data_IF_879307329943
#
_entry.id   IF_879307329943
#
_cell.length_a   1.000
_cell.length_b   1.000
_cell.length_c   1.000
_cell.angle_alpha   90.00
_cell.angle_beta   90.00
_cell.angle_gamma   90.00
#
_symmetry.space_group_name_H-M   'P 1'
#
loop_
_entity.id
_entity.type
_entity.pdbx_description
1 polymer ?
#
# COMPACT_ATOMS: atom_id res chain seq x y z
N UNK A 1 14.02 -9.30 -0.51
CA UNK A 1 12.81 -9.45 -0.67
C UNK A 1 12.29 -11.13 0.20
N UNK A 2 12.04 -10.99 1.07
CA UNK A 2 11.49 -11.98 2.15
C UNK A 2 10.18 -12.74 1.00
N UNK A 3 10.54 -13.76 0.45
CA UNK A 3 9.45 -14.78 0.27
C UNK A 3 8.78 -15.08 1.40
N UNK A 4 6.79 -15.50 1.31
CA UNK A 4 6.39 -15.10 2.56
C UNK A 4 5.96 -17.22 1.88
N UNK A 5 6.27 -17.94 3.18
CA UNK A 5 6.31 -19.49 2.91
C UNK A 5 5.33 -19.51 2.58
N UNK A 6 4.64 -21.24 1.36
CA UNK A 6 2.82 -21.22 1.40
C UNK A 6 2.22 -21.78 2.67
N UNK A 7 1.50 -21.31 3.24
CA UNK A 7 0.89 -21.40 4.21
C UNK A 7 0.49 -20.32 4.87
N UNK A 8 1.62 -19.64 5.09
CA UNK A 8 1.95 -18.21 5.77
C UNK A 8 1.58 -16.49 5.10
N UNK A 9 1.05 -16.44 4.31
CA UNK A 9 0.40 -15.20 3.78
C UNK A 9 0.87 -13.93 4.54
N UNK A 10 1.54 -12.86 4.33
CA UNK A 10 1.22 -11.57 5.01
C UNK A 10 -0.34 -11.22 5.43
N UNK A 11 -1.25 -11.41 4.14
CA UNK A 11 -2.83 -11.64 4.74
C UNK A 11 -3.30 -11.94 5.90
N UNK A 12 -2.85 -13.45 6.11
CA UNK A 12 -2.91 -13.89 7.25
C UNK A 12 -3.24 -13.47 8.61
N UNK A 13 -1.76 -12.28 8.34
CA UNK A 13 -1.05 -12.07 9.74
C UNK A 13 -1.91 -10.91 9.94
N UNK A 14 -2.14 -10.18 8.79
CA UNK A 14 -3.14 -8.57 8.71
C UNK A 14 -5.04 -9.42 9.30
N UNK A 15 -5.09 -10.34 8.76
CA UNK A 15 -6.51 -10.59 9.63
C UNK A 15 -6.58 -11.26 10.95
N UNK A 16 -5.83 -12.17 11.17
CA UNK A 16 -5.50 -12.75 12.41
C UNK A 16 -5.48 -11.26 13.39
N UNK A 17 -4.85 -9.94 13.21
CA UNK A 17 -4.32 -8.78 13.89
C UNK A 17 -6.19 -8.41 13.98
N UNK A 18 -6.73 -8.06 13.01
CA UNK A 18 -7.91 -8.05 12.62
C UNK A 18 -8.98 -8.32 13.99
N UNK A 19 -9.25 -10.05 13.59
CA UNK A 19 -9.51 -10.86 14.63
C UNK A 19 -9.49 -10.36 15.87
N UNK A 20 -8.35 -10.07 16.02
CA UNK A 20 -7.97 -9.69 17.64
C UNK A 20 -8.64 -8.98 18.20
N UNK A 21 -8.35 -7.54 17.58
CA UNK A 21 -8.99 -6.36 17.93
C UNK A 21 -10.57 -6.20 17.89
N UNK A 22 -11.23 -6.92 17.01
CA UNK A 22 -12.47 -6.84 16.66
C UNK A 22 -13.24 -7.82 18.13
N UNK A 23 -12.32 -9.09 18.66
CA UNK A 23 -12.68 -9.67 19.57
C UNK A 23 -12.30 -8.89 20.95
N UNK A 24 -11.68 -8.20 21.38
CA UNK A 24 -11.41 -7.06 22.36
C UNK A 24 -12.38 -5.99 22.55
N UNK A 25 -12.66 -5.45 20.82
CA UNK A 25 -13.36 -4.40 21.37
C UNK A 25 -15.54 -4.82 21.27
N UNK A 26 -15.76 -6.08 21.12
CA UNK A 26 -16.46 -6.22 21.11
C UNK A 26 -17.04 -6.77 22.68
N UNK A 27 -16.00 -6.96 23.83
CA UNK A 27 -16.09 -6.87 25.30
C UNK A 27 -15.88 -5.94 25.69
N UNK A 28 -15.12 -4.57 25.23
CA UNK A 28 -14.89 -3.70 25.60
C UNK A 28 -15.47 -2.36 25.48
N UNK A 29 -16.41 -1.60 26.08
CA UNK A 29 -16.52 0.05 25.93
C UNK A 29 -15.56 0.52 26.21
N UNK A 30 -15.22 1.59 25.06
CA UNK A 30 -14.29 2.77 24.94
C UNK A 30 -14.66 3.88 24.61
N UNK A 31 -14.41 5.05 25.64
CA UNK A 31 -15.44 6.18 25.61
C UNK A 31 -14.67 7.62 25.39
N UNK A 32 -12.76 7.16 25.11
CA UNK A 32 -11.96 7.91 24.65
C UNK A 32 -11.01 7.69 23.60
N UNK A 33 -10.59 8.46 23.18
CA UNK A 33 -9.00 7.77 22.19
C UNK A 33 -7.97 7.19 23.19
N UNK A 34 -7.91 7.66 24.11
CA UNK A 34 -6.65 7.51 25.14
C UNK A 34 -7.35 5.88 25.26
N UNK A 35 -8.59 5.84 25.78
CA UNK A 35 -8.87 4.32 26.14
C UNK A 35 -8.77 3.40 24.82
N UNK A 36 -9.52 3.47 23.83
CA UNK A 36 -8.90 2.91 22.49
C UNK A 36 -7.62 2.40 22.51
N UNK A 37 -6.33 3.16 22.70
CA UNK A 37 -5.27 2.52 22.61
C UNK A 37 -4.93 1.85 23.97
N UNK A 38 -5.24 2.00 25.09
CA UNK A 38 -5.19 1.36 25.70
C UNK A 38 -5.60 -0.05 25.72
N UNK A 39 -6.89 -0.21 25.24
CA UNK A 39 -7.26 -1.83 24.59
C UNK A 39 -6.46 -2.13 23.72
N UNK A 40 -6.09 -1.73 22.52
CA UNK A 40 -5.52 -1.64 21.50
C UNK A 40 -3.88 -2.16 22.16
N UNK A 41 -3.10 -1.81 22.61
CA UNK A 41 -1.98 -2.07 23.42
C UNK A 41 -2.02 -3.55 24.58
N UNK A 42 -3.54 -3.59 24.89
CA UNK A 42 -3.71 -5.00 25.76
C UNK A 42 -3.96 -5.95 25.15
N UNK A 43 -4.03 -6.57 23.54
CA UNK A 43 -5.05 -7.23 23.30
C UNK A 43 -3.73 -8.04 22.90
N UNK A 44 -2.90 -8.03 22.55
CA UNK A 44 -1.51 -9.09 22.12
C UNK A 44 -0.56 -8.62 23.55
N UNK A 45 -0.65 -9.40 24.66
CA UNK A 45 0.18 -9.39 25.95
C UNK A 45 1.73 -9.45 25.38
N UNK A 46 1.48 -11.11 24.37
CA UNK A 46 2.61 -11.41 24.21
C UNK A 46 3.43 -10.77 22.67
N UNK A 47 2.74 -10.01 22.42
CA UNK A 47 3.35 -9.17 21.30
C UNK A 47 2.86 -8.14 20.99
N UNK A 48 3.03 -6.75 21.92
CA UNK A 48 2.24 -5.80 21.87
C UNK A 48 2.16 -5.24 20.64
N UNK A 49 0.87 -4.12 20.32
CA UNK A 49 0.80 -3.68 19.29
C UNK A 49 1.41 -2.22 19.20
N UNK A 50 2.52 -1.90 17.95
CA UNK A 50 3.17 -0.55 17.78
C UNK A 50 1.78 0.26 16.93
N UNK A 51 1.28 0.72 18.08
CA UNK A 51 0.15 1.53 17.55
C UNK A 51 0.67 2.84 16.94
N UNK A 52 0.10 3.33 15.68
CA UNK A 52 0.69 4.77 15.47
C UNK A 52 -0.54 5.24 14.95
N UNK A 53 -0.16 6.72 15.51
CA UNK A 53 -1.32 7.87 15.09
C UNK A 53 -1.23 8.52 13.88
N UNK A 54 -2.05 8.30 12.51
CA UNK A 54 -1.70 8.69 11.52
C UNK A 54 -1.97 10.25 11.51
N UNK A 55 -1.35 11.31 10.90
CA UNK A 55 -1.74 12.51 10.73
C UNK A 55 -2.41 12.68 9.40
N UNK A 56 -3.38 13.73 9.27
CA UNK A 56 -3.81 13.92 7.98
C UNK A 56 -2.91 14.11 6.48
N UNK A 57 -1.83 14.32 6.68
CA UNK A 57 -0.68 14.12 5.56
C UNK A 57 -0.04 12.80 5.76
N UNK A 58 -0.51 11.75 6.08
CA UNK A 58 -0.06 10.31 6.39
C UNK A 58 -1.54 9.57 5.42
N UNK A 59 -2.44 10.23 4.97
CA UNK A 59 -3.86 10.09 4.22
C UNK A 59 -3.24 10.33 2.90
N UNK A 60 -2.98 9.54 2.44
CA UNK A 60 -2.36 9.43 0.83
C UNK A 60 -3.75 9.69 -0.07
N UNK A 61 -4.16 9.99 -0.58
CA UNK A 61 -5.04 11.04 -2.14
C UNK A 61 -4.66 9.95 -2.89
N UNK A 62 -4.98 8.70 -3.07
CA UNK A 62 -4.25 7.65 -4.34
C UNK A 62 -5.30 7.70 -5.26
N UNK A 63 -6.86 8.51 -5.33
CA UNK A 63 -8.01 8.96 -6.27
C UNK A 63 -7.39 10.21 -6.74
N UNK A 64 -6.93 11.16 -5.67
CA UNK A 64 -6.45 12.77 -6.66
C UNK A 64 -5.03 12.26 -7.77
N UNK A 65 -4.20 11.84 -6.62
CA UNK A 65 -2.92 11.34 -7.20
C UNK A 65 -3.09 10.09 -8.40
N UNK A 66 -3.77 9.84 -8.69
CA UNK A 66 -4.23 8.79 -9.67
C UNK A 66 -4.39 9.64 -11.25
N UNK A 67 -5.35 10.58 -10.74
CA UNK A 67 -5.76 11.48 -11.75
C UNK A 67 -4.72 12.04 -12.53
N UNK A 68 -3.64 12.83 -11.54
CA UNK A 68 -2.14 13.83 -12.08
C UNK A 68 -1.12 12.46 -12.85
N UNK A 69 -2.06 11.28 -12.93
CA UNK A 69 -0.65 10.32 -13.63
C UNK A 69 -1.20 10.47 -14.78
N UNK A 70 -0.35 10.52 -15.72
CA UNK A 70 -0.74 9.97 -17.42
C UNK A 70 -0.40 8.19 -17.63
N UNK A 71 -1.70 7.91 -17.19
CA UNK A 71 -1.60 5.95 -17.44
C UNK A 71 -1.92 6.19 -18.76
N UNK A 72 -2.71 6.99 -19.70
CA UNK A 72 -2.88 6.64 -21.29
C UNK A 72 -1.63 6.43 -22.04
N UNK A 73 0.01 7.08 -21.69
CA UNK A 73 0.93 6.37 -22.30
C UNK A 73 1.50 4.95 -22.03
N UNK A 74 1.17 4.30 -20.93
CA UNK A 74 0.87 2.57 -20.90
C UNK A 74 0.10 1.83 -21.46
N UNK A 75 0.13 1.09 -22.43
CA UNK A 75 -0.97 -0.01 -23.15
C UNK A 75 -1.08 -0.71 -22.38
N UNK A 76 -2.36 -0.76 -21.34
CA UNK A 76 -2.13 -1.71 -20.07
C UNK A 76 -2.99 -2.51 -20.97
N UNK A 77 -3.52 -2.98 -21.95
CA UNK A 77 -4.24 -4.17 -22.46
C UNK A 77 -2.67 -5.13 -23.45
N UNK A 78 -2.35 -4.41 -24.01
CA UNK A 78 -0.99 -5.52 -24.18
C UNK A 78 0.62 -5.36 -23.65
N UNK A 79 0.65 -5.05 -22.21
CA UNK A 79 1.39 -4.86 -21.28
C UNK A 79 1.77 -6.90 -20.81
N UNK A 80 2.48 -7.62 -20.95
CA UNK A 80 2.82 -9.06 -20.91
C UNK A 80 3.56 -8.84 -19.39
N UNK A 81 4.89 -7.88 -19.40
CA UNK A 81 5.84 -8.03 -18.10
C UNK A 81 6.09 -6.41 -17.72
N UNK A 82 5.48 -6.53 -16.27
CA UNK A 82 6.16 -5.04 -15.75
C UNK A 82 7.07 -5.33 -14.59
N UNK A 83 8.22 -4.29 -14.70
CA UNK A 83 9.13 -4.09 -13.60
C UNK A 83 9.29 -3.00 -13.61
N UNK A 84 9.20 -3.43 -11.60
CA UNK A 84 9.10 -2.17 -10.97
C UNK A 84 10.41 -1.72 -10.53
N UNK A 85 10.59 -0.51 -10.47
CA UNK A 85 11.94 -0.05 -10.19
C UNK A 85 11.84 1.41 -8.80
N UNK A 86 12.83 1.64 -8.34
CA UNK A 86 13.12 2.36 -6.67
C UNK A 86 12.20 3.59 -7.13
N UNK A 87 12.13 3.90 -8.65
CA UNK A 87 11.65 5.18 -8.53
C UNK A 87 9.89 5.33 -9.33
N UNK A 88 9.38 5.74 -8.32
CA UNK A 88 7.50 5.52 -8.71
C UNK A 88 6.91 5.94 -9.47
N UNK A 89 8.03 6.93 -10.63
CA UNK A 89 7.06 7.45 -11.62
C UNK A 89 7.54 7.02 -12.85
N UNK A 90 8.10 6.42 -13.10
CA UNK A 90 8.63 5.29 -14.08
C UNK A 90 8.23 4.25 -14.19
N UNK A 91 7.82 3.68 -15.19
CA UNK A 91 6.93 2.34 -15.21
C UNK A 91 7.43 1.48 -16.64
N UNK A 92 8.55 0.42 -16.70
CA UNK A 92 9.04 -0.24 -17.15
C UNK A 92 8.21 -1.49 -17.86
N UNK A 93 8.30 -1.57 -18.82
CA UNK A 93 7.24 -2.83 -19.49
C UNK A 93 7.42 -3.31 -20.74
N UNK A 94 7.16 -4.49 -21.21
CA UNK A 94 7.46 -5.20 -22.29
C UNK A 94 6.12 -5.78 -22.63
N UNK A 95 6.07 -5.50 -24.28
CA UNK A 95 4.49 -6.06 -24.52
C UNK A 95 4.41 -7.60 -25.09
N UNK A 96 5.62 -8.18 -25.38
CA UNK A 96 6.04 -9.80 -25.39
C UNK A 96 6.80 -10.21 -23.99
N UNK A 97 6.35 -11.22 -23.89
CA UNK A 97 7.57 -12.40 -23.28
C UNK A 97 8.54 -13.10 -23.64
N UNK A 98 9.45 -12.51 -25.23
CA UNK A 98 10.43 -12.30 -25.88
C UNK A 98 11.51 -11.89 -24.74
N UNK A 99 12.27 -12.70 -24.78
CA UNK A 99 13.74 -12.03 -23.87
C UNK A 99 14.71 -11.34 -24.70
N UNK A 100 14.29 -11.15 -26.21
CA UNK A 100 15.08 -10.11 -26.60
C UNK A 100 14.01 -8.90 -27.03
N UNK A 101 13.22 -8.65 -26.90
CA UNK A 101 12.29 -7.21 -27.09
C UNK A 101 13.31 -6.44 -25.76
N UNK A 102 13.07 -5.36 -26.45
CA UNK A 102 13.51 -4.11 -25.71
C UNK A 102 12.68 -3.66 -24.51
N UNK A 103 12.95 -2.78 -23.59
CA UNK A 103 12.55 -2.88 -22.14
C UNK A 103 11.68 -1.33 -23.34
N UNK A 104 10.68 -1.26 -23.00
CA UNK A 104 9.89 -0.03 -23.20
C UNK A 104 9.85 0.76 -21.27
N UNK A 105 9.93 2.06 -21.91
CA UNK A 105 10.05 2.64 -20.31
C UNK A 105 8.97 4.43 -20.50
N UNK A 106 8.04 4.39 -20.10
CA UNK A 106 7.02 5.07 -19.55
C UNK A 106 6.86 6.44 -18.28
N UNK A 107 7.59 7.34 -18.80
CA UNK A 107 7.50 8.36 -17.58
C UNK A 107 5.79 8.96 -17.27
N UNK A 108 5.60 8.31 -15.86
CA UNK A 108 3.71 8.61 -15.73
C UNK A 108 3.63 9.95 -15.14
N UNK A 109 5.14 10.92 -14.82
CA UNK A 109 4.49 12.18 -14.20
C UNK A 109 3.66 12.84 -14.84
N UNK A 110 3.09 14.48 -14.89
CA UNK A 110 2.98 15.10 -15.22
C UNK A 110 4.46 16.03 -15.31
N UNK A 111 4.28 16.64 -16.92
CA UNK A 111 4.99 17.72 -17.04
C UNK A 111 3.98 19.28 -16.33
N UNK A 112 4.44 19.76 -15.80
CA UNK A 112 4.01 21.38 -15.05
C UNK A 112 2.78 21.25 -14.80
N UNK A 113 2.46 21.33 -13.40
CA UNK A 113 1.36 22.08 -12.77
C UNK A 113 2.10 23.03 -11.64
N UNK A 114 2.71 24.15 -11.76
CA UNK A 114 2.70 25.26 -11.03
C UNK A 114 2.00 24.69 -9.73
N UNK A 115 3.01 24.42 -8.53
CA UNK A 115 2.12 24.34 -7.42
C UNK A 115 2.23 25.71 -6.87
N UNK A 116 0.68 26.15 -6.88
CA UNK A 116 0.73 27.07 -5.74
C UNK A 116 0.94 26.95 -4.45
N UNK A 117 2.01 27.93 -3.61
CA UNK A 117 1.92 27.76 -2.49
C UNK A 117 0.93 27.78 -1.88
#
# INVERSE_FOLDING_TARGET
>A
MAYSLPGHSCVLEVDSVHSNIEKAMNKTDFYSPIGLIRILKQDNPRHPYHVIQMRPDDFKGFKGTAKLSNYKIVPFTSVAVLKFTRTLHTVNFKTSQDKFEPENSANIKFAETSMRD
#
